data_IF_711710619648
#
_entry.id   IF_711710619648
#
_cell.length_a   1.000
_cell.length_b   1.000
_cell.length_c   1.000
_cell.angle_alpha   90.00
_cell.angle_beta   90.00
_cell.angle_gamma   90.00
#
_symmetry.space_group_name_H-M   'P 1'
#
loop_
_entity.id
_entity.type
_entity.pdbx_description
1 polymer ?
#
# COMPACT_ATOMS: atom_id res chain seq x y z
N UNK A 1 19.49 -14.58 34.03
CA UNK A 1 18.63 -14.72 35.11
C UNK A 1 18.01 -12.80 34.31
N UNK A 2 16.89 -12.69 33.82
CA UNK A 2 15.49 -13.70 33.24
C UNK A 2 15.23 -12.96 31.84
N UNK A 3 14.93 -14.04 31.45
CA UNK A 3 14.14 -13.31 30.01
C UNK A 3 12.34 -13.23 30.74
N UNK A 4 11.71 -12.03 30.37
CA UNK A 4 10.80 -12.08 30.16
C UNK A 4 10.33 -11.18 28.73
N UNK A 5 9.29 -12.20 28.44
CA UNK A 5 8.39 -11.80 26.67
C UNK A 5 7.19 -10.95 27.68
N UNK A 6 7.20 -9.77 26.49
CA UNK A 6 5.73 -9.05 26.64
C UNK A 6 4.77 -9.50 25.86
N UNK A 7 3.54 -10.31 26.52
CA UNK A 7 2.87 -10.60 25.79
C UNK A 7 1.58 -9.16 25.78
N UNK A 8 1.33 -9.11 24.70
CA UNK A 8 0.00 -7.75 24.32
C UNK A 8 -1.82 -8.72 24.67
N UNK A 9 -2.26 -8.24 25.61
CA UNK A 9 -3.43 -8.75 26.05
C UNK A 9 -4.71 -8.44 24.56
N UNK A 10 -4.86 -9.22 24.34
CA UNK A 10 -5.61 -9.43 23.10
C UNK A 10 -7.47 -8.48 23.34
N UNK A 11 -7.48 -7.43 22.62
CA UNK A 11 -8.66 -6.64 23.00
C UNK A 11 -9.72 -7.70 23.02
N UNK A 12 -10.56 -7.54 24.04
CA UNK A 12 -11.98 -8.36 24.12
C UNK A 12 -12.71 -7.24 23.35
N UNK A 13 -14.01 -7.37 22.72
CA UNK A 13 -14.90 -6.79 22.06
C UNK A 13 -15.70 -6.41 23.16
N UNK A 14 -15.91 -5.55 24.00
CA UNK A 14 -16.89 -4.18 24.61
C UNK A 14 -16.97 -2.81 24.79
N UNK A 15 -18.31 -2.80 23.96
CA UNK A 15 -18.04 -1.09 23.79
C UNK A 15 -18.97 -0.44 24.76
N UNK A 16 -18.13 0.16 25.54
CA UNK A 16 -18.53 0.62 26.95
C UNK A 16 -19.77 1.73 26.21
N UNK A 17 -20.97 1.80 26.33
CA UNK A 17 -21.85 2.55 26.36
C UNK A 17 -21.61 3.79 27.25
N UNK A 18 -21.28 5.10 26.52
CA UNK A 18 -20.92 6.28 27.08
C UNK A 18 -21.95 7.23 27.25
N UNK A 19 -23.08 6.15 27.34
CA UNK A 19 -24.79 7.13 27.21
C UNK A 19 -24.84 7.56 29.01
N UNK A 20 -23.88 6.79 30.02
CA UNK A 20 -24.02 6.65 31.49
C UNK A 20 -23.71 8.26 31.78
N UNK A 21 -22.47 8.59 31.56
CA UNK A 21 -21.78 9.66 31.73
C UNK A 21 -22.09 11.07 31.91
N UNK A 22 -23.44 11.27 31.17
CA UNK A 22 -23.83 12.89 30.70
C UNK A 22 -25.28 13.18 32.05
N UNK A 23 -24.98 12.13 33.34
CA UNK A 23 -26.11 12.30 33.64
C UNK A 23 -25.96 13.18 35.04
N UNK A 24 -24.71 12.88 35.63
CA UNK A 24 -24.02 13.63 36.78
C UNK A 24 -23.60 14.92 36.60
N UNK A 25 -23.22 15.45 35.44
CA UNK A 25 -22.48 16.87 35.74
C UNK A 25 -23.18 18.16 35.76
N UNK A 26 -24.43 17.98 36.88
CA UNK A 26 -25.47 19.40 36.78
C UNK A 26 -25.44 19.06 38.47
N UNK A 27 -24.94 19.16 39.34
CA UNK A 27 -24.94 20.16 40.50
C UNK A 27 -23.51 20.51 41.10
N UNK A 28 -23.74 21.75 41.19
CA UNK A 28 -22.22 22.74 42.19
C UNK A 28 -22.19 23.50 41.23
N UNK A 29 -22.80 24.69 40.63
CA UNK A 29 -21.90 25.92 40.34
C UNK A 29 -21.46 26.52 41.25
N UNK A 30 -20.82 27.44 41.44
CA UNK A 30 -20.30 28.51 42.38
C UNK A 30 -18.55 28.66 42.75
N UNK A 31 -17.71 30.06 41.70
CA UNK A 31 -16.67 30.24 43.32
C UNK A 31 -15.42 29.09 42.96
N UNK A 32 -14.27 28.86 42.37
CA UNK A 32 -13.57 30.10 41.82
C UNK A 32 -12.43 29.60 40.38
N UNK A 33 -12.84 29.50 38.79
CA UNK A 33 -11.73 29.28 38.29
C UNK A 33 -11.35 30.78 37.68
N UNK A 34 -11.06 31.66 38.51
CA UNK A 34 -10.27 32.82 37.83
C UNK A 34 -8.65 33.02 38.12
N UNK A 35 -7.81 32.38 37.00
CA UNK A 35 -6.75 32.33 36.63
C UNK A 35 -6.08 32.02 35.79
N UNK A 36 -6.31 31.18 34.70
CA UNK A 36 -5.29 30.64 33.62
C UNK A 36 -6.65 30.22 32.31
N UNK A 37 -7.17 30.83 31.85
CA UNK A 37 -7.92 30.49 30.79
C UNK A 37 -7.78 31.90 29.75
N UNK A 38 -6.80 32.15 28.54
CA UNK A 38 -7.10 33.38 27.91
C UNK A 38 -5.32 33.04 27.13
N UNK A 39 -4.86 31.68 26.55
CA UNK A 39 -4.39 31.60 25.20
C UNK A 39 -4.45 29.69 25.48
N UNK A 40 -4.96 29.45 24.37
CA UNK A 40 -5.14 28.16 23.50
C UNK A 40 -4.05 28.67 22.94
N UNK A 41 -3.21 28.60 22.72
CA UNK A 41 -2.09 29.30 21.47
C UNK A 41 -2.30 27.90 20.93
N UNK A 42 -3.07 28.41 19.56
CA UNK A 42 -3.46 27.24 18.41
C UNK A 42 -1.86 27.11 17.92
N UNK A 43 -1.44 26.74 18.33
CA UNK A 43 -0.44 26.38 17.07
C UNK A 43 -0.55 26.40 15.53
N UNK A 44 -0.55 27.63 14.65
CA UNK A 44 -0.36 27.71 13.44
C UNK A 44 0.05 26.20 13.13
N UNK A 45 -0.07 25.27 12.25
CA UNK A 45 1.14 24.41 11.92
C UNK A 45 2.21 25.44 11.12
N UNK A 46 3.35 25.16 11.71
CA UNK A 46 4.45 26.20 11.03
C UNK A 46 4.84 25.51 9.83
N UNK A 47 5.44 26.61 8.81
CA UNK A 47 5.70 26.47 7.49
C UNK A 47 6.59 25.00 7.36
N UNK A 48 5.96 23.64 6.14
CA UNK A 48 7.00 22.89 6.01
C UNK A 48 8.24 22.84 5.53
N UNK A 49 9.19 23.24 6.71
CA UNK A 49 10.60 23.95 6.97
C UNK A 49 11.66 23.03 7.33
N UNK A 50 11.28 22.40 7.96
CA UNK A 50 12.04 21.20 9.12
C UNK A 50 11.63 20.29 9.75
N UNK A 51 10.56 19.81 8.82
CA UNK A 51 10.24 18.23 9.34
C UNK A 51 10.85 17.09 9.25
N UNK A 52 11.70 16.02 9.89
CA UNK A 52 12.52 14.91 9.85
C UNK A 52 13.53 14.96 10.28
N UNK A 53 14.76 14.60 10.20
CA UNK A 53 16.07 15.03 10.54
C UNK A 53 16.65 15.64 10.10
N UNK A 54 16.92 16.87 11.08
CA UNK A 54 17.91 18.29 10.35
C UNK A 54 19.29 17.26 9.67
N UNK A 55 19.84 17.68 8.45
CA UNK A 55 20.86 17.43 7.59
C UNK A 55 21.93 18.59 7.68
N UNK A 56 21.05 19.84 8.07
CA UNK A 56 22.32 21.01 7.94
C UNK A 56 21.78 22.35 8.67
N UNK A 57 22.27 22.84 9.11
CA UNK A 57 22.11 23.90 10.41
C UNK A 57 21.87 25.09 9.14
N UNK A 58 21.10 26.15 9.47
CA UNK A 58 20.74 27.36 8.46
C UNK A 58 22.34 28.08 8.47
N UNK A 59 23.41 27.97 9.28
CA UNK A 59 24.64 27.94 9.50
C UNK A 59 25.47 27.66 8.29
N UNK A 60 25.07 26.23 7.83
CA UNK A 60 25.67 25.54 7.23
C UNK A 60 26.29 24.51 7.45
N UNK A 61 26.64 24.34 8.67
CA UNK A 61 27.06 23.58 9.47
C UNK A 61 26.71 21.85 9.88
N UNK A 62 26.85 20.97 9.82
CA UNK A 62 26.44 20.05 10.61
C UNK A 62 25.86 19.68 11.56
N UNK A 63 24.64 19.51 11.74
CA UNK A 63 23.93 19.55 13.15
C UNK A 63 24.72 18.44 14.42
N UNK A 64 24.46 18.47 15.33
CA UNK A 64 25.09 17.78 16.89
C UNK A 64 24.44 17.43 17.53
N UNK A 65 24.17 16.33 18.38
CA UNK A 65 23.21 16.01 18.94
C UNK A 65 23.62 16.57 20.38
N UNK A 66 22.83 17.21 21.74
CA UNK A 66 22.89 17.29 22.88
C UNK A 66 22.03 16.63 23.53
N UNK A 67 22.18 17.04 25.13
CA UNK A 67 21.74 16.34 26.40
C UNK A 67 21.17 17.17 26.72
N UNK A 68 19.46 17.45 27.09
CA UNK A 68 18.62 18.42 28.19
C UNK A 68 19.45 17.78 29.83
N UNK A 69 19.34 18.60 30.36
CA UNK A 69 19.96 18.73 31.70
C UNK A 69 18.31 19.14 32.33
N UNK A 70 17.42 19.82 31.89
CA UNK A 70 16.49 20.28 32.66
C UNK A 70 15.45 19.31 33.52
N UNK A 71 15.00 19.43 34.28
CA UNK A 71 14.26 18.62 35.43
C UNK A 71 13.22 17.87 34.99
N UNK A 72 12.26 18.42 33.48
CA UNK A 72 11.34 18.27 32.86
C UNK A 72 11.79 16.89 31.81
N UNK A 73 12.38 17.47 31.36
CA UNK A 73 13.25 16.80 30.10
C UNK A 73 14.65 16.03 30.32
N UNK A 74 15.16 15.07 31.94
CA UNK A 74 16.68 15.03 31.91
C UNK A 74 17.25 14.05 31.04
N UNK A 75 18.06 14.11 30.79
CA UNK A 75 18.42 13.40 29.41
C UNK A 75 18.15 12.99 28.50
N UNK A 76 17.21 13.87 27.92
CA UNK A 76 16.60 14.05 26.15
C UNK A 76 17.64 14.55 25.49
N UNK A 77 17.69 14.08 24.48
CA UNK A 77 18.46 14.09 23.09
C UNK A 77 17.76 15.28 22.23
N UNK A 78 18.87 16.13 21.41
CA UNK A 78 18.38 16.62 20.62
C UNK A 78 19.00 17.36 19.76
N UNK A 79 18.96 17.85 18.25
CA UNK A 79 19.51 18.04 17.47
C UNK A 79 20.00 19.75 18.05
N UNK A 80 21.12 20.32 17.48
CA UNK A 80 21.73 21.32 17.95
C UNK A 80 22.77 21.99 16.78
N UNK A 81 23.26 23.20 17.52
CA UNK A 81 24.32 23.34 16.49
C UNK A 81 25.45 23.83 17.49
N UNK A 82 26.95 23.16 16.79
CA UNK A 82 27.88 23.69 17.65
C UNK A 82 27.79 25.45 17.73
N UNK A 83 27.33 26.27 16.59
CA UNK A 83 27.53 27.62 16.74
C UNK A 83 26.45 28.76 17.44
N UNK A 84 25.69 27.18 18.38
CA UNK A 84 23.78 27.89 18.80
C UNK A 84 23.76 29.11 19.52
N UNK A 85 25.08 29.23 20.32
CA UNK A 85 25.88 30.52 20.92
C UNK A 85 26.20 31.75 20.12
N UNK A 86 25.75 32.04 19.29
CA UNK A 86 26.59 32.89 18.31
C UNK A 86 25.53 34.04 18.67
N UNK A 87 24.26 33.87 18.87
CA UNK A 87 23.24 34.81 18.96
C UNK A 87 22.32 34.96 17.36
N UNK A 88 22.73 34.00 16.50
CA UNK A 88 21.92 33.80 15.39
C UNK A 88 21.11 32.91 15.69
N UNK A 89 20.07 32.45 14.72
CA UNK A 89 19.07 31.29 14.63
C UNK A 89 20.18 30.21 14.43
N UNK A 90 19.46 29.22 14.70
CA UNK A 90 20.56 27.69 14.63
C UNK A 90 19.54 26.60 14.45
N UNK A 91 19.56 25.69 14.18
CA UNK A 91 18.67 24.24 14.15
C UNK A 91 18.66 23.86 16.31
N UNK A 92 17.45 23.56 16.21
CA UNK A 92 17.47 22.72 17.60
C UNK A 92 15.60 22.27 17.20
N UNK A 93 16.41 21.03 17.82
CA UNK A 93 14.84 19.85 17.37
C UNK A 93 15.08 18.40 18.38
N UNK A 94 13.91 18.30 19.34
CA UNK A 94 13.81 16.85 20.01
C UNK A 94 14.38 15.66 18.94
N UNK A 95 15.07 15.05 19.33
CA UNK A 95 15.70 14.01 18.35
C UNK A 95 14.87 12.82 18.75
N UNK A 96 13.90 12.44 19.46
CA UNK A 96 12.94 11.93 19.20
C UNK A 96 11.54 12.28 17.78
N UNK A 97 11.06 13.19 18.20
CA UNK A 97 10.31 14.13 17.38
C UNK A 97 10.99 14.15 15.96
N UNK A 98 11.79 14.29 15.72
CA UNK A 98 12.62 13.99 14.64
C UNK A 98 12.91 12.74 13.90
N UNK A 99 12.84 11.53 14.27
CA UNK A 99 12.91 10.48 13.79
C UNK A 99 11.50 10.05 13.92
N UNK A 100 10.75 10.19 15.00
CA UNK A 100 9.38 9.84 14.49
C UNK A 100 8.95 10.34 13.05
N UNK A 101 9.03 11.74 12.86
CA UNK A 101 8.62 11.92 11.50
C UNK A 101 9.12 11.47 10.85
N UNK A 102 10.34 11.22 10.58
CA UNK A 102 11.33 10.22 9.39
C UNK A 102 10.20 9.11 9.49
N UNK A 103 10.12 8.42 10.42
CA UNK A 103 9.70 6.85 10.16
C UNK A 103 7.80 7.05 10.04
N UNK A 104 7.33 8.23 10.40
CA UNK A 104 6.24 7.85 9.60
C UNK A 104 5.93 8.34 8.22
N UNK A 105 6.98 9.13 7.55
CA UNK A 105 7.58 9.48 6.18
C UNK A 105 7.31 8.36 5.40
N UNK A 106 8.71 7.08 5.83
CA UNK A 106 8.99 6.06 5.49
C UNK A 106 7.86 4.97 5.39
N UNK A 107 6.96 5.26 6.76
CA UNK A 107 5.37 4.54 6.58
C UNK A 107 4.88 4.50 5.66
N UNK A 108 4.62 5.95 5.29
CA UNK A 108 3.48 6.23 4.30
C UNK A 108 4.36 5.63 2.76
N UNK A 109 5.48 5.96 2.40
CA UNK A 109 5.94 5.34 1.40
C UNK A 109 6.15 3.73 1.02
N UNK A 110 6.08 3.37 1.96
CA UNK A 110 6.07 1.53 2.31
C UNK A 110 4.92 1.14 2.24
N UNK A 111 3.74 2.09 2.63
CA UNK A 111 2.15 1.53 2.27
C UNK A 111 1.81 2.04 0.68
N UNK A 112 2.78 2.93 0.12
CA UNK A 112 2.35 3.43 -1.42
C UNK A 112 3.06 2.49 -2.12
N UNK A 113 4.06 2.45 -1.96
CA UNK A 113 4.57 0.88 -2.42
C UNK A 113 4.46 -0.38 -2.73
N UNK A 114 3.65 -0.73 -1.43
CA UNK A 114 3.00 -1.56 -1.16
C UNK A 114 1.38 -2.32 -2.06
N UNK A 115 0.84 -0.71 -2.37
CA UNK A 115 0.07 -0.62 -3.04
C UNK A 115 0.14 -0.79 -4.80
N UNK A 116 1.32 -0.29 -4.95
CA UNK A 116 1.65 -0.32 -6.51
C UNK A 116 2.78 -1.90 -6.41
N UNK A 117 2.78 -2.75 -5.71
CA UNK A 117 3.31 -4.33 -5.82
C UNK A 117 1.80 -4.47 -5.94
N UNK A 118 0.86 -4.50 -5.45
CA UNK A 118 -0.47 -4.88 -5.45
C UNK A 118 -1.78 -4.91 -6.89
N UNK A 119 -1.07 -3.61 -7.01
CA UNK A 119 -1.80 -3.26 -8.45
C UNK A 119 -1.25 -4.26 -9.72
N UNK A 120 0.30 -4.02 -9.33
CA UNK A 120 1.37 -4.77 -10.42
C UNK A 120 1.23 -6.31 -10.69
N UNK A 121 0.60 -6.79 -9.34
CA UNK A 121 0.65 -8.46 -9.51
C UNK A 121 -0.85 -8.48 -9.87
N UNK A 122 -1.59 -7.85 -9.91
CA UNK A 122 -3.19 -7.78 -10.42
C UNK A 122 -3.31 -7.60 -12.03
N UNK A 123 -2.44 -6.74 -12.41
CA UNK A 123 -1.95 -6.94 -13.82
C UNK A 123 -1.48 -7.91 -14.44
N UNK A 124 -0.53 -8.45 -13.73
CA UNK A 124 0.27 -9.91 -13.91
C UNK A 124 -0.59 -11.03 -14.41
N UNK A 125 -1.74 -10.87 -13.26
CA UNK A 125 -2.65 -11.99 -13.35
C UNK A 125 -3.79 -11.82 -14.45
N UNK A 126 -4.33 -10.81 -14.87
CA UNK A 126 -4.72 -10.75 -15.92
C UNK A 126 -4.22 -10.78 -16.91
N UNK A 127 -2.76 -10.25 -17.36
CA UNK A 127 -1.95 -10.78 -18.74
C UNK A 127 -1.83 -11.90 -18.69
N UNK A 128 -1.41 -12.85 -17.41
CA UNK A 128 -1.72 -14.10 -17.82
C UNK A 128 -2.78 -15.18 -17.64
N UNK A 129 -3.65 -14.83 -17.33
CA UNK A 129 -5.11 -15.46 -17.97
C UNK A 129 -5.49 -15.21 -19.27
N UNK A 130 -5.16 -14.03 -19.80
CA UNK A 130 -5.14 -13.25 -21.62
C UNK A 130 -4.19 -14.89 -22.36
N UNK A 131 -2.67 -14.93 -22.17
CA UNK A 131 -1.79 -15.81 -22.99
C UNK A 131 -2.62 -17.23 -22.05
N UNK A 132 -2.70 -17.52 -21.14
CA UNK A 132 -3.82 -18.49 -21.13
C UNK A 132 -4.92 -18.85 -22.18
N UNK A 133 -5.71 -18.12 -22.22
CA UNK A 133 -6.72 -18.01 -23.15
C UNK A 133 -6.29 -17.97 -24.50
N UNK A 134 -5.32 -17.66 -24.73
CA UNK A 134 -5.09 -17.13 -26.58
C UNK A 134 -3.80 -18.68 -26.89
N UNK A 135 -3.52 -19.18 -26.00
CA UNK A 135 -3.00 -20.92 -26.17
C UNK A 135 -4.22 -21.62 -26.23
N UNK A 136 -4.79 -21.45 -25.35
CA UNK A 136 -5.81 -22.77 -25.86
C UNK A 136 -6.40 -22.07 -27.30
N UNK A 137 -6.77 -21.08 -27.86
CA UNK A 137 -7.68 -20.54 -28.11
C UNK A 137 -6.61 -21.12 -29.82
N UNK A 138 -5.45 -21.29 -29.33
CA UNK A 138 -5.04 -21.43 -30.77
C UNK A 138 -4.62 -23.32 -30.92
N UNK A 139 -4.54 -23.66 -29.47
CA UNK A 139 -4.51 -25.12 -29.71
C UNK A 139 -6.13 -25.30 -30.44
N UNK A 140 -7.29 -25.28 -30.09
CA UNK A 140 -8.23 -25.33 -30.91
C UNK A 140 -8.79 -24.80 -31.70
N UNK A 141 -8.14 -23.51 -33.05
CA UNK A 141 -7.96 -23.70 -34.34
C UNK A 141 -7.00 -24.52 -35.14
N UNK A 142 -5.89 -24.39 -34.26
CA UNK A 142 -4.93 -26.29 -35.04
C UNK A 142 -5.74 -27.29 -35.18
N UNK A 143 -7.17 -28.02 -34.19
CA UNK A 143 -7.74 -28.71 -34.27
C UNK A 143 -8.50 -28.78 -35.24
N UNK A 144 -9.52 -27.71 -35.32
CA UNK A 144 -10.21 -27.11 -36.45
C UNK A 144 -9.64 -27.21 -38.03
N UNK A 145 -8.28 -26.90 -38.16
CA UNK A 145 -8.17 -26.99 -39.31
C UNK A 145 -7.54 -28.45 -40.01
N UNK A 146 -7.14 -29.07 -38.86
CA UNK A 146 -6.48 -30.32 -38.88
C UNK A 146 -8.28 -31.59 -39.24
N UNK A 147 -9.27 -31.12 -38.76
CA UNK A 147 -10.72 -31.75 -38.64
C UNK A 147 -11.07 -31.42 -40.17
N UNK A 148 -11.13 -30.01 -40.59
CA UNK A 148 -11.22 -29.79 -41.73
C UNK A 148 -10.87 -30.04 -43.41
N UNK A 149 -9.42 -30.74 -42.84
CA UNK A 149 -8.74 -30.96 -44.07
C UNK A 149 -8.96 -32.98 -44.17
N UNK A 150 -9.04 -33.56 -42.77
CA UNK A 150 -9.74 -34.98 -42.77
C UNK A 150 -11.18 -35.09 -43.66
N UNK A 151 -11.95 -34.10 -43.57
CA UNK A 151 -13.40 -34.59 -43.65
C UNK A 151 -12.98 -33.96 -45.32
N UNK A 152 -12.47 -32.86 -45.48
CA UNK A 152 -12.33 -32.28 -47.00
C UNK A 152 -11.93 -34.08 -47.84
N UNK A 153 -10.97 -34.39 -47.56
CA UNK A 153 -10.37 -35.53 -47.97
C UNK A 153 -11.17 -37.21 -48.00
N UNK A 154 -12.30 -37.12 -47.27
CA UNK A 154 -13.00 -37.92 -47.09
C UNK A 154 -13.96 -37.82 -48.19
N UNK A 155 -14.46 -36.73 -47.96
CA UNK A 155 -15.89 -36.01 -49.62
C UNK A 155 -15.32 -36.31 -50.85
N UNK A 156 -13.79 -35.61 -50.87
CA UNK A 156 -13.40 -36.27 -52.57
C UNK A 156 -13.39 -37.56 -52.40
N UNK A 157 -12.82 -38.58 -51.85
CA UNK A 157 -12.78 -40.25 -51.84
C UNK A 157 -14.25 -40.62 -52.36
N UNK A 158 -15.27 -40.40 -51.66
CA UNK A 158 -16.55 -40.55 -51.92
C UNK A 158 -17.12 -40.02 -53.13
N UNK A 159 -16.87 -38.79 -53.47
CA UNK A 159 -16.97 -38.28 -54.70
C UNK A 159 -16.34 -38.87 -56.23
N UNK A 160 -15.43 -39.64 -55.89
CA UNK A 160 -14.48 -39.99 -56.49
C UNK A 160 -14.76 -42.00 -56.83
N UNK A 161 -15.33 -41.91 -56.12
CA UNK A 161 -16.09 -43.56 -55.89
C UNK A 161 -17.45 -43.44 -56.34
N UNK A 162 -18.29 -42.18 -56.34
CA UNK A 162 -19.88 -42.40 -56.72
C UNK A 162 -19.42 -42.02 -57.86
N UNK A 163 -18.59 -41.51 -58.50
CA UNK A 163 -18.75 -40.94 -60.03
C UNK A 163 -17.89 -42.54 -60.90
N UNK A 164 -17.10 -42.92 -60.26
CA UNK A 164 -17.05 -44.54 -60.65
C UNK A 164 -17.69 -45.24 -61.09
N UNK A 165 -18.94 -45.38 -60.27
CA UNK A 165 -20.19 -46.31 -60.13
C UNK A 165 -21.30 -45.81 -60.82
N UNK A 166 -21.10 -44.13 -61.81
CA UNK A 166 -22.13 -43.86 -61.97
C UNK A 166 -22.09 -44.02 -63.65
N UNK A 167 -19.78 -44.08 -63.41
CA UNK A 167 -20.19 -44.72 -65.16
C UNK A 167 -19.97 -46.41 -65.67
N UNK A 168 -20.06 -46.71 -64.65
CA UNK A 168 -20.19 -48.46 -64.65
C UNK A 168 -22.21 -48.75 -64.82
N UNK A 169 -22.96 -47.83 -65.35
CA UNK A 169 -23.89 -48.02 -65.45
C UNK A 169 -24.66 -48.38 -66.71
N UNK A 170 -24.38 -49.27 -67.37
CA UNK A 170 -25.18 -50.31 -68.61
C UNK A 170 -25.46 -49.40 -70.23
N UNK A 171 -24.56 -50.01 -70.76
CA UNK A 171 -25.30 -50.34 -72.07
C UNK A 171 -26.74 -51.52 -71.94
N UNK A 172 -27.83 -50.98 -71.78
CA UNK A 172 -29.45 -51.75 -72.26
C UNK A 172 -28.70 -52.55 -73.55
N UNK A 173 -29.74 -53.17 -74.03
CA UNK A 173 -30.63 -54.00 -75.31
C UNK A 173 -29.36 -55.24 -75.48
N UNK A 174 -30.21 -56.27 -76.20
CA UNK A 174 -31.79 -56.76 -76.44
C UNK A 174 -30.92 -57.89 -77.54
N UNK A 175 -31.96 -59.12 -77.28
CA UNK A 175 -31.87 -60.42 -77.92
C UNK A 175 -30.44 -61.36 -78.54
#
# INVERSE_FOLDING_TARGET
>A
MGLHSYSQPSSSSHSPDITSLLGEGQLYGGSEISRWNEEAIQYEAQPEGDDGIPLTCYCGNEPVIGYSYTPKDPYRRYYTCDNAGDGYCHVWKWWDVAVLEEMREYQRELRELKGEVHESEQKLRIIEKTISEFAKKKGGVKLMVFSSVLVGLVVILLGILGKGAMESGVPRDFL
#
